data_IF_407364518082
#
_entry.id   IF_407364518082
#
_cell.length_a   1.000
_cell.length_b   1.000
_cell.length_c   1.000
_cell.angle_alpha   90.00
_cell.angle_beta   90.00
_cell.angle_gamma   90.00
#
_symmetry.space_group_name_H-M   'P 1'
#
loop_
_entity.id
_entity.type
_entity.pdbx_description
1 polymer ?
#
# COMPACT_ATOMS: atom_id res chain seq x y z
N UNK A 1 46.11 19.23 -18.59
CA UNK A 1 44.80 18.27 -19.07
C UNK A 1 45.19 17.05 -18.84
N UNK A 2 44.12 16.81 -17.93
CA UNK A 2 43.60 15.46 -17.44
C UNK A 2 41.96 15.08 -17.52
N UNK A 3 41.66 14.52 -18.15
CA UNK A 3 40.33 14.00 -18.62
C UNK A 3 39.85 13.35 -17.28
N UNK A 4 39.74 13.31 -16.06
CA UNK A 4 38.59 12.38 -15.10
C UNK A 4 37.34 11.78 -15.90
N UNK A 5 37.36 10.68 -16.47
CA UNK A 5 36.32 9.64 -16.74
C UNK A 5 35.71 9.16 -15.44
N UNK A 6 34.38 9.93 -15.32
CA UNK A 6 33.75 9.31 -14.08
C UNK A 6 32.92 8.27 -14.55
N UNK A 7 32.98 7.17 -14.62
CA UNK A 7 31.99 5.58 -14.98
C UNK A 7 31.28 5.41 -13.41
N UNK A 8 29.80 5.66 -14.57
CA UNK A 8 28.38 5.63 -13.49
C UNK A 8 28.38 4.39 -13.28
N UNK A 9 28.66 3.64 -12.10
CA UNK A 9 28.69 2.07 -11.76
C UNK A 9 27.05 2.17 -11.87
N UNK A 10 26.24 1.43 -12.79
CA UNK A 10 24.80 1.12 -12.22
C UNK A 10 24.38 0.60 -11.41
N UNK A 11 23.68 1.03 -10.72
CA UNK A 11 23.29 0.16 -9.46
C UNK A 11 22.14 -0.96 -9.84
N UNK A 12 22.81 -1.72 -9.36
CA UNK A 12 22.45 -3.90 -9.64
C UNK A 12 21.71 -3.97 -8.31
N UNK A 13 21.33 -3.16 -7.54
CA UNK A 13 21.13 -3.48 -6.56
C UNK A 13 19.71 -4.35 -6.66
N UNK A 14 18.62 -3.26 -7.38
CA UNK A 14 17.16 -3.91 -8.00
C UNK A 14 16.83 -5.06 -8.74
N UNK A 15 17.74 -5.51 -9.67
CA UNK A 15 18.13 -7.23 -10.06
C UNK A 15 18.21 -7.76 -9.49
N UNK A 16 18.83 -7.91 -8.33
CA UNK A 16 19.36 -8.76 -7.43
C UNK A 16 18.29 -8.89 -6.25
N UNK A 17 17.90 -8.19 -5.90
CA UNK A 17 16.59 -8.43 -4.76
C UNK A 17 15.30 -9.39 -5.69
N UNK A 18 14.81 -8.69 -6.67
CA UNK A 18 13.95 -9.58 -7.45
C UNK A 18 14.78 -11.17 -8.13
N UNK A 19 16.07 -11.05 -8.13
CA UNK A 19 16.86 -12.41 -8.43
C UNK A 19 16.77 -13.28 -7.21
N UNK A 20 16.65 -12.67 -5.77
CA UNK A 20 16.54 -13.29 -4.60
C UNK A 20 15.54 -14.08 -4.33
N UNK A 21 14.24 -12.73 -4.76
CA UNK A 21 12.80 -13.69 -4.60
C UNK A 21 12.87 -14.44 -5.52
N UNK A 22 13.33 -14.46 -6.61
CA UNK A 22 13.10 -15.78 -7.59
C UNK A 22 13.47 -16.52 -6.92
N UNK A 23 14.77 -16.24 -6.74
CA UNK A 23 16.04 -17.66 -6.36
C UNK A 23 15.28 -17.90 -4.71
N UNK A 24 14.28 -17.66 -4.24
CA UNK A 24 14.03 -18.13 -2.69
C UNK A 24 12.06 -18.82 -3.42
N UNK A 25 11.68 -18.65 -4.64
CA UNK A 25 10.93 -19.20 -4.85
C UNK A 25 11.36 -20.26 -5.84
N UNK A 26 12.16 -19.71 -6.73
CA UNK A 26 12.83 -21.22 -7.09
C UNK A 26 13.69 -22.34 -6.21
N UNK A 27 13.88 -21.66 -5.42
CA UNK A 27 14.83 -22.76 -4.03
C UNK A 27 13.34 -23.34 -3.16
N UNK A 28 12.45 -22.65 -2.99
CA UNK A 28 11.22 -23.51 -2.40
C UNK A 28 10.85 -24.23 -3.37
N UNK A 29 10.98 -24.04 -4.97
CA UNK A 29 10.16 -25.18 -5.93
C UNK A 29 11.19 -26.03 -6.17
N UNK A 30 12.53 -25.88 -6.01
CA UNK A 30 13.83 -26.75 -6.75
C UNK A 30 14.33 -27.60 -5.81
N UNK A 31 14.38 -27.06 -4.41
CA UNK A 31 14.19 -28.14 -3.15
C UNK A 31 12.95 -29.27 -3.09
N UNK A 32 12.38 -29.03 -3.88
CA UNK A 32 11.32 -30.06 -4.16
C UNK A 32 12.22 -31.45 -5.32
N UNK A 33 13.14 -31.47 -5.81
CA UNK A 33 13.34 -32.30 -6.75
C UNK A 33 14.69 -32.91 -6.60
N UNK A 34 16.16 -32.92 -5.60
CA UNK A 34 17.26 -33.34 -5.48
C UNK A 34 17.64 -33.31 -3.98
N UNK A 35 17.54 -34.56 -3.27
CA UNK A 35 18.80 -34.83 -1.79
C UNK A 35 17.68 -35.47 -1.13
N UNK A 36 18.03 -36.34 -1.05
CA UNK A 36 17.95 -37.13 0.26
C UNK A 36 16.57 -37.39 1.24
N UNK A 37 15.66 -38.82 0.36
CA UNK A 37 14.38 -38.95 0.70
C UNK A 37 14.11 -38.67 2.03
N UNK A 38 14.96 -39.02 3.32
CA UNK A 38 14.47 -39.59 4.52
C UNK A 38 15.01 -38.40 5.41
N UNK A 39 16.03 -37.51 5.20
CA UNK A 39 15.68 -36.26 6.02
C UNK A 39 14.70 -34.68 5.98
N UNK A 40 14.37 -35.06 4.13
CA UNK A 40 13.86 -34.06 3.81
C UNK A 40 12.09 -34.22 4.30
N UNK A 41 12.53 -35.88 4.11
CA UNK A 41 10.49 -35.89 4.41
C UNK A 41 9.97 -35.85 6.25
N UNK A 42 11.29 -35.64 6.96
CA UNK A 42 10.97 -35.20 8.03
C UNK A 42 11.12 -33.58 8.40
N UNK A 43 11.46 -32.68 7.74
CA UNK A 43 11.55 -31.35 8.00
C UNK A 43 10.50 -30.95 7.29
N UNK A 44 9.84 -31.71 5.93
CA UNK A 44 8.40 -31.21 5.48
C UNK A 44 7.60 -31.79 6.43
N UNK A 45 7.37 -32.78 7.13
CA UNK A 45 6.41 -33.63 7.95
C UNK A 45 6.45 -32.32 9.35
N UNK A 46 7.46 -32.16 9.97
CA UNK A 46 7.76 -30.91 11.01
C UNK A 46 7.19 -29.56 10.44
N UNK A 47 7.58 -28.97 9.18
CA UNK A 47 7.65 -27.83 8.83
C UNK A 47 5.79 -27.61 8.78
N UNK A 48 5.05 -29.17 7.92
CA UNK A 48 4.12 -28.90 7.51
C UNK A 48 2.76 -29.15 8.90
N UNK A 49 3.62 -30.10 9.54
CA UNK A 49 2.82 -30.39 11.11
C UNK A 49 2.62 -28.99 12.16
N UNK A 50 4.01 -27.63 12.39
CA UNK A 50 3.69 -27.26 12.91
C UNK A 50 3.15 -25.73 11.96
N UNK A 51 2.66 -25.61 10.08
CA UNK A 51 2.02 -25.01 9.91
C UNK A 51 0.83 -25.16 9.92
N UNK A 52 0.15 -26.84 9.86
CA UNK A 52 -1.55 -27.04 10.34
C UNK A 52 -1.74 -26.72 11.95
N UNK A 53 -0.95 -26.78 12.64
CA UNK A 53 -1.14 -26.73 13.89
C UNK A 53 -1.62 -25.38 14.04
N UNK A 54 -0.57 -24.28 13.26
CA UNK A 54 -1.27 -22.98 13.09
C UNK A 54 -2.63 -22.42 12.47
N UNK A 55 -2.41 -23.08 11.50
CA UNK A 55 -3.16 -23.02 10.15
C UNK A 55 -4.48 -23.86 11.15
N UNK A 56 -4.75 -24.72 12.12
CA UNK A 56 -6.26 -24.81 12.51
C UNK A 56 -6.27 -24.26 14.05
N UNK A 57 -5.12 -23.48 14.46
CA UNK A 57 -5.58 -22.87 15.88
C UNK A 57 -5.95 -21.87 15.62
N UNK A 58 -7.67 -21.54 15.75
CA UNK A 58 -8.40 -20.10 15.60
C UNK A 58 -8.34 -19.61 16.81
N UNK A 59 -8.80 -18.32 17.00
CA UNK A 59 -9.42 -17.46 17.54
C UNK A 59 -10.51 -17.14 17.57
N UNK A 60 -11.13 -17.44 16.17
CA UNK A 60 -12.43 -17.07 16.00
C UNK A 60 -13.49 -17.73 16.52
N UNK A 61 -14.85 -17.46 16.81
CA UNK A 61 -15.93 -17.94 17.13
C UNK A 61 -16.62 -18.12 15.78
N UNK A 62 -16.87 -19.83 15.88
CA UNK A 62 -17.05 -20.62 14.82
C UNK A 62 -18.08 -20.55 14.02
N UNK A 63 -19.11 -19.56 15.00
CA UNK A 63 -20.44 -19.66 14.34
C UNK A 63 -20.65 -18.19 13.50
N UNK A 64 -19.29 -17.44 13.53
CA UNK A 64 -19.04 -16.28 13.02
C UNK A 64 -18.11 -16.46 11.83
N UNK A 65 -17.30 -16.99 12.22
CA UNK A 65 -16.02 -17.50 11.05
C UNK A 65 -15.40 -18.27 11.45
N UNK A 66 -15.20 -18.99 10.09
CA UNK A 66 -14.97 -20.56 10.04
C UNK A 66 -13.93 -20.16 8.42
N UNK A 67 -12.61 -21.07 8.72
CA UNK A 67 -11.82 -21.67 8.06
C UNK A 67 -12.32 -21.84 7.13
N UNK A 68 -11.82 -21.56 5.50
CA UNK A 68 -12.68 -22.92 4.04
C UNK A 68 -11.77 -24.02 4.16
N UNK A 69 -12.63 -25.40 3.38
CA UNK A 69 -11.64 -26.32 3.78
C UNK A 69 -10.61 -26.70 2.84
N UNK A 70 -10.16 -25.88 2.19
CA UNK A 70 -8.76 -25.43 1.01
C UNK A 70 -8.08 -25.40 2.01
N UNK A 71 -6.41 -26.29 1.96
CA UNK A 71 -5.12 -26.01 2.02
C UNK A 71 -4.77 -24.82 1.08
N UNK A 72 -4.81 -24.94 -0.34
CA UNK A 72 -3.92 -24.28 -1.44
C UNK A 72 -5.18 -23.13 -1.53
N UNK A 73 -4.68 -22.14 -2.36
CA UNK A 73 -5.65 -20.98 -2.65
C UNK A 73 -4.83 -20.80 -3.53
N UNK A 74 -5.16 -20.05 -5.05
CA UNK A 74 -5.32 -19.84 -5.86
C UNK A 74 -5.33 -18.42 -6.01
N UNK A 75 -4.69 -17.28 -6.80
CA UNK A 75 -5.85 -16.19 -6.81
C UNK A 75 -5.10 -15.50 -8.15
N UNK A 76 -6.01 -14.83 -8.92
CA UNK A 76 -5.65 -13.81 -9.98
C UNK A 76 -6.11 -12.53 -10.11
N UNK A 77 -5.68 -11.68 -9.61
CA UNK A 77 -5.44 -10.49 -9.47
C UNK A 77 -5.17 -9.28 -10.17
N UNK A 78 -6.57 -8.40 -10.25
CA UNK A 78 -6.76 -6.78 -11.00
C UNK A 78 -6.55 -6.11 -10.29
N UNK A 79 -4.72 -4.94 -9.73
CA UNK A 79 -5.23 -3.72 -8.79
C UNK A 79 -4.86 -2.59 -10.08
N UNK A 80 -5.47 -2.09 -9.02
CA UNK A 80 -5.24 -0.24 -9.76
C UNK A 80 -4.94 0.81 -8.75
N UNK A 81 -3.88 1.70 -8.97
CA UNK A 81 -3.48 2.55 -7.80
C UNK A 81 -3.73 3.81 -8.07
N UNK A 82 -3.47 4.82 -7.57
CA UNK A 82 -3.51 6.25 -7.85
C UNK A 82 -3.58 7.20 -6.74
N UNK A 83 -3.21 8.03 -6.53
CA UNK A 83 -2.51 9.13 -5.90
C UNK A 83 -2.93 10.60 -6.24
N UNK A 84 -3.22 11.49 -5.99
CA UNK A 84 -3.63 12.60 -5.84
C UNK A 84 -3.29 13.59 -4.57
N UNK A 85 -2.68 14.97 -5.30
CA UNK A 85 -2.06 15.55 -4.28
C UNK A 85 -2.49 16.91 -4.83
N UNK A 86 -3.32 17.40 -3.59
CA UNK A 86 -3.49 19.19 -3.52
C UNK A 86 -2.40 19.43 -2.69
N UNK A 87 -1.87 20.85 -3.15
CA UNK A 87 -1.06 21.36 -2.01
C UNK A 87 -1.05 22.92 -2.71
N UNK A 88 -1.05 24.01 -1.11
CA UNK A 88 -1.05 25.24 -1.39
C UNK A 88 -0.08 25.71 -0.24
N UNK A 89 0.52 26.80 -0.36
CA UNK A 89 1.74 27.34 0.68
C UNK A 89 2.29 28.69 0.46
N UNK A 90 2.91 29.28 1.34
CA UNK A 90 3.52 30.59 1.33
C UNK A 90 4.93 30.61 1.56
N UNK A 91 5.97 30.66 0.82
CA UNK A 91 7.46 30.65 1.62
C UNK A 91 7.78 31.74 0.47
N UNK A 92 8.62 32.92 1.64
CA UNK A 92 9.07 34.52 1.33
C UNK A 92 8.02 35.30 0.10
N UNK A 93 7.10 35.56 0.34
CA UNK A 93 5.94 35.81 -0.24
C UNK A 93 5.80 35.35 -2.16
N UNK A 94 6.12 33.93 -1.72
CA UNK A 94 5.81 33.61 -3.17
C UNK A 94 4.77 32.27 -2.82
N UNK A 95 3.55 32.79 -3.13
CA UNK A 95 2.04 31.95 -2.77
C UNK A 95 2.10 30.76 -3.90
N UNK A 96 2.05 29.53 -3.38
CA UNK A 96 2.34 28.61 -4.69
C UNK A 96 0.98 27.43 -4.20
N UNK A 97 0.40 26.89 -5.57
CA UNK A 97 -0.44 25.89 -5.58
C UNK A 97 -0.01 24.39 -6.18
N UNK A 98 -0.06 23.72 -6.02
CA UNK A 98 0.13 22.45 -6.76
C UNK A 98 -1.39 21.36 -6.97
N UNK A 99 -1.96 20.74 -8.20
CA UNK A 99 -2.82 19.92 -8.31
C UNK A 99 -2.47 18.76 -9.22
N UNK A 100 -2.01 18.00 -8.25
CA UNK A 100 -1.16 16.77 -8.77
C UNK A 100 -1.28 15.27 -8.83
N UNK A 101 -1.42 14.99 -9.88
CA UNK A 101 -1.95 13.44 -9.80
C UNK A 101 -0.99 12.25 -10.67
N UNK A 102 -0.88 10.98 -9.68
CA UNK A 102 -0.02 10.15 -10.70
C UNK A 102 -0.45 9.49 -11.34
N UNK A 103 -0.21 9.41 -12.75
CA UNK A 103 -0.50 7.89 -13.92
C UNK A 103 -0.68 6.84 -12.97
N UNK A 104 -2.05 6.35 -13.06
CA UNK A 104 -3.10 5.30 -12.66
C UNK A 104 -2.01 4.36 -12.87
N UNK A 105 -1.78 3.07 -12.10
CA UNK A 105 -1.08 1.84 -12.38
C UNK A 105 -1.99 0.77 -12.41
N UNK A 106 -2.31 0.07 -13.39
CA UNK A 106 -2.91 -1.11 -13.85
C UNK A 106 -1.96 -2.18 -13.43
N UNK A 107 -1.74 -3.22 -12.47
CA UNK A 107 -1.05 -3.94 -12.70
C UNK A 107 -1.66 -5.81 -12.36
N UNK A 108 -1.61 -6.39 -13.26
CA UNK A 108 -2.06 -7.86 -13.40
C UNK A 108 -0.94 -8.84 -12.00
N UNK A 109 -1.87 -9.71 -11.03
CA UNK A 109 -0.76 -10.63 -10.36
C UNK A 109 -1.53 -11.94 -10.20
N UNK A 110 -0.45 -13.05 -9.80
CA UNK A 110 -1.04 -14.06 -9.60
C UNK A 110 -0.79 -14.54 -8.09
N UNK A 111 -1.41 -15.04 -7.38
CA UNK A 111 -0.72 -15.35 -5.82
C UNK A 111 -1.40 -16.29 -5.53
N UNK A 112 -0.54 -17.01 -4.62
CA UNK A 112 -0.39 -18.62 -3.71
C UNK A 112 -0.54 -18.24 -2.73
N UNK A 113 -1.64 -19.37 -1.91
CA UNK A 113 -1.31 -19.21 -0.41
C UNK A 113 -1.60 -20.37 0.01
N UNK A 114 -0.97 -20.99 0.73
CA UNK A 114 -0.78 -22.44 1.41
C UNK A 114 -0.86 -22.43 2.71
N UNK A 115 -1.61 -22.75 3.58
CA UNK A 115 -2.60 -22.71 4.85
C UNK A 115 -1.83 -21.74 5.58
N UNK A 116 -2.11 -20.50 4.86
CA UNK A 116 -2.36 -18.93 5.59
C UNK A 116 -1.04 -18.44 5.15
N UNK A 117 0.18 -19.12 4.73
CA UNK A 117 1.22 -17.90 3.98
C UNK A 117 0.68 -17.83 2.47
N UNK A 118 0.83 -16.71 2.50
CA UNK A 118 0.83 -16.44 0.56
C UNK A 118 1.99 -15.55 0.76
N UNK A 119 2.13 -15.81 -0.73
CA UNK A 119 3.14 -15.43 -2.14
C UNK A 119 2.23 -15.00 -3.34
N UNK A 120 2.75 -13.62 -3.54
CA UNK A 120 1.81 -12.99 -5.20
C UNK A 120 3.02 -12.57 -5.87
N UNK A 121 3.25 -12.48 -7.40
CA UNK A 121 3.96 -12.56 -8.21
C UNK A 121 2.92 -10.99 -9.28
N UNK A 122 3.57 -9.86 -8.82
CA UNK A 122 2.41 -8.98 -9.54
C UNK A 122 3.85 -8.73 -10.87
N UNK A 123 2.78 -8.33 -11.98
CA UNK A 123 3.43 -7.75 -13.62
C UNK A 123 2.89 -6.91 -13.65
N UNK A 124 3.72 -5.53 -14.03
CA UNK A 124 2.89 -4.30 -14.75
C UNK A 124 3.15 -4.69 -16.33
N UNK A 125 2.42 -4.51 -17.10
CA UNK A 125 2.58 -4.60 -18.48
C UNK A 125 3.03 -3.33 -19.19
N UNK A 126 2.44 -2.05 -18.57
CA UNK A 126 3.05 -0.95 -18.64
C UNK A 126 4.58 -0.29 -18.33
N UNK A 127 5.14 -1.29 -17.30
CA UNK A 127 6.65 -0.91 -17.43
C UNK A 127 7.08 -1.74 -18.46
N UNK A 128 7.04 -2.47 -19.09
CA UNK A 128 7.52 -2.77 -20.42
C UNK A 128 7.83 -1.70 -21.45
N UNK A 129 7.32 -0.73 -21.28
CA UNK A 129 7.05 0.64 -22.08
C UNK A 129 7.57 2.07 -21.87
N UNK A 130 7.36 1.74 -20.47
CA UNK A 130 7.20 3.04 -19.79
C UNK A 130 8.69 3.87 -19.19
N UNK A 131 8.45 5.31 -19.96
CA UNK A 131 9.61 5.96 -19.83
C UNK A 131 10.41 6.30 -18.36
N UNK A 132 9.10 6.11 -17.47
CA UNK A 132 9.48 7.02 -16.18
C UNK A 132 9.64 5.57 -14.92
N UNK A 133 10.53 5.65 -14.18
CA UNK A 133 10.76 5.10 -13.12
C UNK A 133 9.66 5.02 -11.75
N UNK A 134 8.67 4.55 -12.04
CA UNK A 134 7.32 4.02 -11.09
C UNK A 134 7.57 3.01 -10.63
N UNK A 135 7.32 3.09 -8.71
CA UNK A 135 7.24 1.68 -8.50
C UNK A 135 6.63 1.96 -7.16
N UNK A 136 6.12 0.46 -6.17
CA UNK A 136 5.24 0.64 -5.36
C UNK A 136 5.38 -1.14 -5.04
N UNK A 137 5.69 -0.55 -3.70
CA UNK A 137 5.63 -1.60 -2.41
C UNK A 137 4.60 -1.75 -1.49
N UNK A 138 4.04 -2.61 -1.47
CA UNK A 138 2.96 -3.13 -0.54
C UNK A 138 2.71 -4.33 0.40
N UNK A 139 2.98 -4.00 1.43
CA UNK A 139 2.55 -4.70 2.16
C UNK A 139 1.52 -5.32 3.49
N UNK A 140 0.72 -5.76 3.48
CA UNK A 140 -0.10 -5.97 4.46
C UNK A 140 -0.29 -7.62 4.79
N UNK A 141 -0.39 -7.08 6.66
CA UNK A 141 -0.69 -8.45 7.24
C UNK A 141 -1.82 -8.12 8.02
N UNK A 142 -3.32 -9.33 7.44
CA UNK A 142 -3.96 -8.95 8.61
C UNK A 142 -4.03 -10.31 9.54
N UNK A 143 -4.22 -10.49 10.68
CA UNK A 143 -4.44 -11.19 11.68
C UNK A 143 -6.24 -10.94 12.54
N UNK A 144 -5.99 -11.97 13.50
CA UNK A 144 -7.64 -11.68 13.82
C UNK A 144 -7.42 -10.14 14.92
N UNK A 145 -6.74 -10.15 15.60
CA UNK A 145 -6.58 -9.28 16.28
C UNK A 145 -5.87 -7.81 15.83
N UNK A 146 -4.73 -8.17 14.79
CA UNK A 146 -3.68 -6.62 14.88
C UNK A 146 -3.51 -6.78 13.39
N UNK A 147 -3.97 -5.40 12.37
CA UNK A 147 -3.71 -5.28 11.03
C UNK A 147 -2.71 -4.62 10.83
N UNK A 148 -1.44 -4.44 10.34
CA UNK A 148 -0.59 -4.33 9.49
C UNK A 148 -0.24 -3.69 8.03
N UNK A 149 -0.79 -2.71 7.60
CA UNK A 149 -0.73 -2.03 6.19
C UNK A 149 0.22 -1.27 5.85
N UNK A 150 1.81 -1.45 4.42
CA UNK A 150 2.82 -0.47 4.78
C UNK A 150 2.48 -0.10 3.44
N UNK A 151 2.59 0.56 3.27
CA UNK A 151 2.43 0.99 1.44
C UNK A 151 4.36 1.95 1.09
N UNK A 152 5.12 1.79 -0.01
CA UNK A 152 6.19 3.25 -0.34
C UNK A 152 5.92 2.67 -1.62
N UNK A 153 5.93 4.17 -2.08
CA UNK A 153 5.73 4.62 -3.72
C UNK A 153 6.64 5.91 -4.05
N UNK A 154 7.19 5.31 -5.30
CA UNK A 154 8.22 6.15 -6.05
C UNK A 154 7.58 6.44 -7.13
N UNK A 155 7.34 8.01 -7.55
CA UNK A 155 6.86 8.33 -8.88
C UNK A 155 7.17 9.49 -9.50
N UNK A 156 7.88 9.26 -10.47
CA UNK A 156 8.40 10.05 -11.81
C UNK A 156 7.55 10.87 -12.45
N UNK A 157 5.76 9.76 -12.48
CA UNK A 157 4.84 10.29 -13.71
C UNK A 157 3.91 11.53 -13.08
N UNK A 158 4.65 12.10 -12.02
CA UNK A 158 3.71 12.74 -11.63
C UNK A 158 3.35 14.33 -12.08
N UNK A 159 2.09 14.55 -12.47
CA UNK A 159 1.81 15.84 -13.56
C UNK A 159 0.72 16.72 -13.12
N UNK A 160 0.48 18.06 -13.21
CA UNK A 160 -0.40 18.56 -13.43
C UNK A 160 -0.54 19.42 -12.88
N UNK A 161 -1.68 20.52 -12.30
CA UNK A 161 -1.19 22.30 -12.62
C UNK A 161 -0.62 22.83 -11.75
N UNK A 162 0.61 23.49 -11.29
CA UNK A 162 1.09 24.79 -10.32
C UNK A 162 0.75 25.83 -10.28
N UNK A 163 1.03 26.47 -9.73
CA UNK A 163 1.19 28.18 -10.35
C UNK A 163 1.61 28.42 -8.75
N UNK A 164 2.52 29.88 -9.20
CA UNK A 164 3.45 30.44 -8.63
C UNK A 164 2.70 32.08 -8.65
N UNK A 165 2.44 32.49 -7.33
CA UNK A 165 1.62 33.84 -7.32
C UNK A 165 0.97 33.69 -8.56
N UNK A 166 0.89 34.80 -9.41
CA UNK A 166 -0.10 34.76 -10.75
C UNK A 166 0.54 33.99 -12.01
N UNK A 167 1.84 33.69 -11.72
CA UNK A 167 1.77 32.47 -13.04
C UNK A 167 1.44 31.24 -12.53
N UNK A 168 0.77 30.54 -13.64
CA UNK A 168 0.64 29.39 -14.09
C UNK A 168 1.28 28.68 -15.02
N UNK A 169 1.56 27.20 -14.86
CA UNK A 169 2.09 25.98 -15.72
C UNK A 169 1.78 24.69 -15.53
N UNK A 170 2.23 24.14 -16.37
CA UNK A 170 1.86 22.72 -15.97
C UNK A 170 3.27 22.12 -15.53
N UNK A 171 3.05 21.50 -14.48
CA UNK A 171 4.32 20.17 -14.31
C UNK A 171 3.63 18.83 -15.14
N UNK A 172 4.85 18.98 -15.73
CA UNK A 172 4.87 17.57 -16.80
C UNK A 172 5.69 16.08 -16.09
N UNK A 173 5.45 14.52 -16.38
CA UNK A 173 5.84 13.90 -15.97
C UNK A 173 7.23 14.10 -16.39
N UNK A 174 8.00 13.20 -15.36
CA UNK A 174 9.70 13.37 -15.38
C UNK A 174 10.01 14.97 -14.24
N UNK A 175 9.21 15.88 -14.32
CA UNK A 175 9.76 17.16 -13.83
C UNK A 175 9.83 17.24 -12.07
N UNK A 176 8.99 16.08 -11.94
CA UNK A 176 9.24 16.02 -10.33
C UNK A 176 9.05 15.00 -9.55
N UNK A 177 9.51 14.17 -8.43
CA UNK A 177 9.77 13.44 -7.96
C UNK A 177 9.29 13.09 -7.05
N UNK A 178 7.94 12.26 -6.63
CA UNK A 178 7.49 11.86 -5.44
C UNK A 178 7.78 10.69 -4.69
N UNK A 179 7.95 10.75 -3.01
CA UNK A 179 8.14 9.29 -2.34
C UNK A 179 7.07 9.72 -1.46
N UNK A 180 6.50 8.45 -1.19
CA UNK A 180 5.48 9.12 -0.42
C UNK A 180 5.27 7.02 0.32
N UNK A 181 5.49 7.05 2.09
CA UNK A 181 5.32 6.24 3.14
C UNK A 181 3.89 6.39 3.54
N UNK A 182 3.26 4.95 3.54
CA UNK A 182 2.19 5.01 4.33
C UNK A 182 2.52 3.82 5.20
N UNK A 183 2.08 4.24 6.64
CA UNK A 183 1.65 2.60 7.59
C UNK A 183 0.53 2.67 8.52
N UNK A 184 0.11 1.83 8.41
CA UNK A 184 -1.12 1.84 9.47
C UNK A 184 -0.99 0.49 10.17
N UNK A 185 -1.28 0.82 11.60
CA UNK A 185 -1.62 -0.67 12.67
C UNK A 185 -2.46 -0.48 13.20
N UNK A 186 -3.39 -1.45 13.26
CA UNK A 186 -4.72 -1.39 14.49
C UNK A 186 -4.73 -2.33 14.69
N UNK A 187 -6.09 -2.69 16.27
CA UNK A 187 -6.38 -3.59 16.73
C UNK A 187 -7.58 -3.84 16.79
N UNK A 188 -7.87 -4.41 16.57
CA UNK A 188 -9.32 -5.23 16.19
C UNK A 188 -10.22 -5.87 17.75
N UNK A 189 -10.89 -5.31 18.46
CA UNK A 189 -11.86 -5.54 19.48
C UNK A 189 -12.48 -6.55 19.87
N UNK A 190 -13.49 -6.59 18.70
CA UNK A 190 -14.44 -8.03 18.25
C UNK A 190 -13.49 -8.92 17.56
N UNK A 191 -12.33 -9.14 17.81
CA UNK A 191 -11.48 -10.55 17.28
C UNK A 191 -12.04 -11.37 16.74
N UNK A 192 -12.64 -11.58 17.92
CA UNK A 192 -13.53 -13.35 17.91
C UNK A 192 -14.58 -13.82 16.75
N UNK A 193 -15.62 -12.26 16.31
CA UNK A 193 -16.30 -12.15 15.85
C UNK A 193 -16.29 -11.68 14.15
N UNK A 194 -15.39 -11.22 14.47
CA UNK A 194 -15.53 -9.84 13.65
C UNK A 194 -14.04 -10.17 12.52
N UNK A 195 -14.14 -10.57 11.37
CA UNK A 195 -12.50 -11.02 10.80
C UNK A 195 -12.32 -10.21 9.27
N UNK A 196 -10.95 -9.03 9.38
CA UNK A 196 -10.24 -8.56 8.35
C UNK A 196 -9.99 -9.51 7.23
N UNK A 197 -9.30 -10.96 7.53
CA UNK A 197 -8.83 -11.87 6.72
C UNK A 197 -9.81 -12.16 6.35
N UNK A 198 -11.36 -12.57 6.13
CA UNK A 198 -12.32 -12.45 5.37
C UNK A 198 -12.33 -11.67 4.46
N UNK A 199 -12.32 -10.73 4.44
CA UNK A 199 -12.68 -9.54 3.58
C UNK A 199 -11.36 -9.33 2.57
N UNK A 200 -10.11 -9.13 2.93
CA UNK A 200 -8.98 -8.90 2.18
C UNK A 200 -7.92 -10.22 1.58
N UNK A 201 -8.02 -10.97 2.83
CA UNK A 201 -7.36 -12.35 2.14
C UNK A 201 -7.64 -13.28 1.71
N UNK A 202 -9.24 -13.36 2.16
CA UNK A 202 -9.99 -14.89 1.87
C UNK A 202 -9.53 -16.38 2.46
N UNK A 203 -8.25 -16.27 3.70
CA UNK A 203 -8.22 -16.90 4.22
C UNK A 203 -9.47 -17.57 4.95
N UNK A 204 -10.09 -16.65 5.78
CA UNK A 204 -11.52 -16.76 6.27
C UNK A 204 -12.99 -16.58 5.69
N UNK A 205 -13.59 -17.09 6.13
CA UNK A 205 -15.24 -16.97 5.81
C UNK A 205 -15.78 -16.47 6.95
N UNK A 206 -16.74 -15.20 6.45
CA UNK A 206 -17.73 -14.70 7.25
C UNK A 206 -18.74 -15.39 7.59
N UNK A 207 -19.22 -16.18 8.27
CA UNK A 207 -20.47 -16.55 8.41
C UNK A 207 -21.65 -15.80 8.86
N UNK A 208 -21.62 -14.66 9.87
CA UNK A 208 -22.65 -14.10 10.28
C UNK A 208 -22.53 -12.54 10.06
N UNK A 209 -22.98 -11.67 10.18
CA UNK A 209 -22.35 -10.43 10.11
C UNK A 209 -22.13 -9.52 11.99
N UNK A 210 -20.76 -9.01 11.46
CA UNK A 210 -20.27 -8.46 12.98
C UNK A 210 -19.55 -7.43 12.72
N UNK A 211 -19.94 -6.91 13.38
CA UNK A 211 -18.51 -5.36 13.53
C UNK A 211 -17.75 -5.02 14.60
N UNK A 212 -16.70 -4.10 14.89
CA UNK A 212 -15.48 -3.90 15.59
C UNK A 212 -15.49 -2.61 15.73
N UNK A 213 -14.93 -2.23 16.76
CA UNK A 213 -14.23 -0.81 17.34
C UNK A 213 -12.59 -1.22 16.98
N UNK A 214 -12.64 -0.28 16.01
CA UNK A 214 -10.76 -0.26 15.55
C UNK A 214 -10.09 0.27 16.48
N UNK A 215 -8.64 0.42 17.17
CA UNK A 215 -8.11 1.67 17.40
C UNK A 215 -6.48 1.51 16.90
N UNK A 216 -6.05 2.08 16.59
CA UNK A 216 -4.32 2.51 15.80
C UNK A 216 -3.91 3.68 15.71
N UNK A 217 -2.78 3.20 15.04
CA UNK A 217 -1.72 4.25 14.59
C UNK A 217 -1.38 4.21 13.08
N UNK A 218 -1.52 5.72 12.48
CA UNK A 218 -1.04 5.59 10.94
C UNK A 218 0.52 6.50 11.21
N UNK A 219 1.63 6.54 10.17
CA UNK A 219 2.08 7.34 10.04
C UNK A 219 1.97 7.66 8.35
N UNK A 220 2.13 8.63 8.20
CA UNK A 220 1.90 8.99 6.50
C UNK A 220 3.33 10.37 6.25
N UNK A 221 3.96 9.88 5.62
CA UNK A 221 5.19 10.96 5.58
C UNK A 221 5.69 10.31 3.77
N UNK A 222 6.86 11.76 3.34
CA UNK A 222 6.96 11.61 2.18
C UNK A 222 8.15 12.96 1.45
N UNK A 223 7.92 13.12 0.20
CA UNK A 223 8.66 14.34 -0.28
C UNK A 223 7.61 14.59 -1.86
N UNK A 224 7.90 15.40 -2.11
CA UNK A 224 8.18 16.17 -3.66
C UNK A 224 8.91 17.02 -4.00
N UNK A 225 9.30 16.82 -4.72
CA UNK A 225 11.18 17.13 -5.39
C UNK A 225 11.07 18.31 -6.79
N UNK A 226 11.09 18.90 -7.09
CA UNK A 226 11.82 19.29 -8.44
C UNK A 226 12.81 18.77 -9.12
N UNK A 227 12.81 18.47 -10.09
CA UNK A 227 14.16 17.82 -10.87
C UNK A 227 14.30 19.02 -12.00
N UNK A 228 15.68 18.41 -12.56
CA UNK A 228 16.43 19.50 -13.13
C UNK A 228 16.20 19.36 -14.63
N UNK A 229 14.70 18.15 -14.75
CA UNK A 229 14.04 18.58 -16.10
C UNK A 229 13.15 19.88 -16.24
N UNK A 230 12.38 19.80 -15.20
CA UNK A 230 11.76 21.00 -15.01
C UNK A 230 13.16 22.61 -14.53
N UNK A 231 13.77 22.45 -14.38
CA UNK A 231 14.66 23.80 -13.92
C UNK A 231 14.96 24.13 -15.79
N UNK A 232 15.38 23.15 -16.86
CA UNK A 232 16.09 23.18 -17.96
C UNK A 232 14.76 23.81 -18.92
N UNK A 233 13.86 22.67 -18.61
CA UNK A 233 12.06 23.51 -19.27
C UNK A 233 11.94 25.18 -18.89
N UNK A 234 11.96 25.44 -17.82
CA UNK A 234 11.12 26.34 -17.31
C UNK A 234 12.44 27.18 -16.16
N UNK A 235 13.98 27.95 -16.81
CA UNK A 235 15.10 28.54 -15.56
C UNK A 235 14.44 29.45 -14.87
N UNK A 236 12.96 29.80 -14.75
CA UNK A 236 12.35 30.71 -14.11
C UNK A 236 11.57 29.99 -12.83
N UNK A 237 11.37 28.45 -13.19
CA UNK A 237 10.68 27.81 -12.02
C UNK A 237 11.34 27.58 -10.83
N UNK A 238 10.69 27.37 -9.70
CA UNK A 238 11.48 27.99 -8.45
C UNK A 238 12.02 26.14 -7.91
N UNK A 239 13.18 25.97 -7.94
CA UNK A 239 13.47 24.79 -7.13
C UNK A 239 12.93 24.44 -6.08
N UNK A 240 11.86 23.64 -6.02
CA UNK A 240 10.80 23.79 -4.70
C UNK A 240 10.98 22.12 -3.98
N UNK A 241 11.15 21.81 -2.51
CA UNK A 241 11.25 20.44 -2.04
C UNK A 241 9.73 20.34 -1.42
N UNK A 242 9.03 20.11 -1.13
CA UNK A 242 8.32 19.93 0.30
C UNK A 242 8.29 18.53 0.97
N UNK A 243 8.83 18.47 1.93
CA UNK A 243 8.76 17.08 3.02
C UNK A 243 7.65 17.30 3.92
N UNK A 244 7.00 16.39 3.75
CA UNK A 244 5.98 16.22 5.23
C UNK A 244 5.98 14.62 5.89
N UNK A 245 6.08 14.73 6.80
CA UNK A 245 6.10 13.49 7.98
C UNK A 245 4.86 13.39 9.19
N UNK A 246 3.69 12.60 9.20
CA UNK A 246 2.81 12.95 9.87
C UNK A 246 2.21 11.28 11.01
N UNK A 247 2.44 11.43 12.16
CA UNK A 247 1.86 10.33 12.92
C UNK A 247 1.10 10.70 13.82
N UNK A 248 -0.04 9.82 13.57
CA UNK A 248 -1.62 10.05 14.30
C UNK A 248 -1.92 8.92 15.28
N UNK A 249 -2.93 8.67 16.07
CA UNK A 249 -3.71 8.05 16.81
C UNK A 249 -4.90 8.88 16.39
N UNK A 250 -5.92 7.35 16.46
CA UNK A 250 -7.20 7.48 16.27
C UNK A 250 -7.86 5.79 16.63
N UNK A 251 -8.99 6.20 16.21
CA UNK A 251 -10.33 4.91 16.49
C UNK A 251 -10.87 4.75 15.20
N UNK A 252 -12.01 3.88 15.23
CA UNK A 252 -12.84 3.38 14.04
C UNK A 252 -13.41 2.93 14.26
N UNK A 253 -14.14 2.27 13.09
CA UNK A 253 -15.70 0.87 13.25
C UNK A 253 -15.42 -0.07 11.88
N UNK A 254 -15.21 -1.31 12.27
CA UNK A 254 -15.33 -1.78 10.94
C UNK A 254 -16.75 -2.63 11.09
N UNK A 255 -17.35 -3.00 9.81
CA UNK A 255 -18.67 -3.84 9.86
C UNK A 255 -18.32 -4.65 8.77
N UNK A 256 -18.81 -6.31 8.80
CA UNK A 256 -19.22 -7.56 8.15
C UNK A 256 -20.51 -7.62 7.96
N UNK A 257 -20.68 -7.24 7.13
CA UNK A 257 -22.43 -7.55 6.70
C UNK A 257 -22.45 -8.62 5.94
N UNK A 258 -23.19 -10.07 6.07
CA UNK A 258 -23.09 -11.24 5.37
C UNK A 258 -24.38 -11.14 4.89
N UNK A 259 -24.95 -11.36 3.68
CA UNK A 259 -26.12 -11.19 2.84
C UNK A 259 -26.21 -12.75 2.50
N UNK A 260 -27.35 -13.63 2.94
CA UNK A 260 -27.48 -14.88 2.50
C UNK A 260 -26.27 -15.63 3.40
N UNK A 261 -25.84 -16.81 2.32
CA UNK A 261 -24.94 -17.86 2.66
C UNK A 261 -23.58 -17.27 1.98
N UNK A 262 -23.42 -16.38 0.82
CA UNK A 262 -22.64 -16.06 -0.38
C UNK A 262 -21.82 -15.07 -0.32
N UNK A 263 -22.46 -13.89 0.17
CA UNK A 263 -22.47 -12.58 0.21
C UNK A 263 -21.18 -12.02 1.45
N UNK A 264 -20.23 -11.41 1.73
CA UNK A 264 -19.72 -10.54 2.87
C UNK A 264 -19.32 -9.07 1.74
N UNK A 265 -19.72 -8.42 2.55
CA UNK A 265 -19.65 -6.43 2.36
C UNK A 265 -18.45 -6.48 3.88
N UNK A 266 -17.77 -5.46 3.12
CA UNK A 266 -17.00 -4.79 4.50
C UNK A 266 -17.12 -3.24 4.04
N UNK A 267 -17.36 -2.54 5.05
CA UNK A 267 -16.92 -1.31 5.22
C UNK A 267 -15.88 -1.18 6.40
N UNK A 268 -14.65 0.03 6.55
CA UNK A 268 -14.35 0.05 7.40
C UNK A 268 -13.70 1.28 7.81
N UNK A 269 -13.87 2.79 8.76
CA UNK A 269 -13.11 3.61 8.48
C UNK A 269 -12.08 3.94 9.97
N UNK A 270 -11.48 4.60 9.95
CA UNK A 270 -10.20 4.65 11.49
C UNK A 270 -9.77 6.10 10.57
N UNK A 271 -10.42 7.08 11.37
CA UNK A 271 -9.95 8.58 11.39
C UNK A 271 -8.79 8.28 12.51
N UNK A 272 -7.50 9.30 12.33
CA UNK A 272 -6.38 9.00 13.18
C UNK A 272 -6.08 10.82 13.25
N UNK A 273 -6.09 10.48 14.30
CA UNK A 273 -5.43 12.50 14.68
C UNK A 273 -3.99 12.63 15.02
N UNK A 274 -3.37 13.43 14.11
CA UNK A 274 -1.96 13.87 14.32
C UNK A 274 -1.58 14.47 15.42
N UNK A 275 -0.46 13.78 16.29
CA UNK A 275 -0.11 14.19 17.29
C UNK A 275 1.30 14.47 17.06
N UNK A 276 2.05 14.35 16.16
CA UNK A 276 3.28 14.62 15.68
C UNK A 276 3.57 15.18 14.32
N UNK A 277 4.08 15.81 14.02
CA UNK A 277 4.42 16.39 12.62
C UNK A 277 5.66 16.95 11.90
N UNK A 278 6.43 17.03 11.13
CA UNK A 278 7.60 17.03 10.65
C UNK A 278 7.50 17.80 9.00
N UNK A 279 7.07 18.85 9.26
CA UNK A 279 6.80 19.73 7.39
C UNK A 279 7.49 20.73 7.26
N UNK A 280 8.27 20.76 6.41
CA UNK A 280 9.17 21.82 5.50
C UNK A 280 8.24 21.98 4.12
N UNK A 281 9.28 23.35 3.65
CA UNK A 281 9.11 23.92 2.06
C UNK A 281 10.21 24.28 2.13
N UNK A 282 10.86 23.42 1.34
CA UNK A 282 12.53 24.26 0.65
C UNK A 282 11.61 24.97 -0.54
N UNK A 283 12.15 26.56 -1.21
CA UNK A 283 11.59 27.00 -2.62
C UNK A 283 13.47 28.09 -2.72
N UNK A 284 13.52 27.99 -3.75
CA UNK A 284 15.22 28.52 -3.94
C UNK A 284 16.18 28.23 -2.77
N UNK A 285 16.15 27.34 -2.21
CA UNK A 285 16.90 26.90 -1.25
C UNK A 285 17.05 26.95 0.39
N UNK A 286 15.69 28.63 0.15
CA UNK A 286 15.33 29.45 1.78
C UNK A 286 14.31 27.92 2.18
N UNK A 287 14.28 27.87 3.29
CA UNK A 287 13.77 26.42 4.24
C UNK A 287 12.66 26.84 5.45
N UNK A 288 11.58 27.10 5.44
CA UNK A 288 10.82 26.95 5.93
C UNK A 288 10.13 25.88 6.81
N UNK A 289 10.21 25.59 8.25
CA UNK A 289 9.72 24.53 8.59
C UNK A 289 8.21 24.84 9.43
N UNK A 290 7.30 24.51 9.67
CA UNK A 290 5.90 24.54 10.14
C UNK A 290 6.33 24.47 11.62
N UNK A 291 5.82 25.44 12.10
CA UNK A 291 5.73 25.95 14.02
C UNK A 291 4.20 25.17 14.54
N UNK A 292 3.33 25.92 14.21
CA UNK A 292 2.38 24.90 14.72
C UNK A 292 1.35 24.55 13.37
N UNK A 293 0.82 23.65 13.79
CA UNK A 293 0.11 22.30 13.58
C UNK A 293 -1.17 22.95 13.96
N UNK A 294 -2.46 23.42 12.70
CA UNK A 294 -4.11 23.25 12.55
C UNK A 294 -4.60 22.36 12.85
N UNK A 295 -4.96 21.62 12.00
CA UNK A 295 -5.90 20.55 12.11
C UNK A 295 -5.14 19.74 10.95
N UNK A 296 -4.96 18.47 11.62
CA UNK A 296 -4.00 17.52 10.96
C UNK A 296 -5.30 15.97 11.01
N UNK A 297 -5.18 15.06 9.87
CA UNK A 297 -6.09 14.52 10.17
C UNK A 297 -5.57 13.20 9.05
N UNK A 298 -5.71 11.97 9.71
CA UNK A 298 -5.49 10.87 8.47
C UNK A 298 -6.16 9.92 8.58
N UNK A 299 -7.51 9.86 7.32
CA UNK A 299 -8.32 8.58 7.15
C UNK A 299 -8.49 7.35 6.42
N UNK A 300 -8.80 6.11 7.26
CA UNK A 300 -7.59 5.08 6.89
C UNK A 300 -9.33 4.29 6.23
N UNK A 301 -9.37 4.18 5.36
CA UNK A 301 -11.01 3.75 4.97
C UNK A 301 -10.66 2.34 4.00
N UNK A 302 -11.77 1.52 4.21
CA UNK A 302 -11.63 -0.07 3.26
C UNK A 302 -12.95 -0.37 3.24
N UNK A 303 -12.87 -0.98 1.76
CA UNK A 303 -14.07 -1.27 1.15
C UNK A 303 -13.39 -2.71 0.78
N UNK A 304 -14.57 -3.80 1.08
CA UNK A 304 -14.81 -5.33 0.12
C UNK A 304 -15.87 -5.92 0.20
N UNK A 305 -16.10 -6.19 -1.37
CA UNK A 305 -17.23 -6.88 -1.87
C UNK A 305 -16.86 -8.37 -1.97
N UNK A 306 -17.31 -9.45 -1.31
CA UNK A 306 -16.99 -11.07 -2.14
C UNK A 306 -17.96 -11.96 -2.09
N UNK A 307 -17.80 -12.73 -2.80
CA UNK A 307 -19.38 -13.56 -3.41
C UNK A 307 -18.12 -15.09 -3.75
N UNK A 308 -19.18 -15.83 -2.59
CA UNK A 308 -18.53 -16.84 -2.55
C UNK A 308 -19.55 -18.03 -3.70
N UNK A 309 -19.12 -18.43 -5.08
CA UNK A 309 -19.68 -19.01 -5.70
C UNK A 309 -20.19 -20.62 -5.06
N UNK A 310 -19.18 -21.30 -4.46
CA UNK A 310 -19.11 -22.50 -3.67
C UNK A 310 -18.33 -22.63 -2.74
N UNK A 311 -17.97 -23.53 -1.98
CA UNK A 311 -16.74 -23.10 -1.28
C UNK A 311 -15.22 -23.17 -1.82
N UNK A 312 -15.34 -23.72 -2.93
CA UNK A 312 -13.92 -23.62 -3.68
C UNK A 312 -13.74 -22.50 -4.50
N UNK A 313 -14.60 -21.91 -4.87
CA UNK A 313 -14.92 -20.83 -6.18
C UNK A 313 -15.48 -19.53 -5.49
N UNK A 314 -14.81 -18.15 -5.58
CA UNK A 314 -14.86 -17.07 -5.10
C UNK A 314 -14.37 -15.89 -6.05
N UNK A 315 -14.96 -14.96 -5.89
CA UNK A 315 -14.87 -13.45 -6.87
C UNK A 315 -15.16 -12.51 -5.25
N UNK A 316 -14.34 -11.03 -6.15
CA UNK A 316 -14.32 -10.11 -4.96
C UNK A 316 -13.50 -8.56 -6.05
N UNK A 317 -14.08 -7.73 -5.30
CA UNK A 317 -13.13 -6.28 -5.17
C UNK A 317 -13.19 -6.33 -3.75
N UNK A 318 -11.77 -5.25 -3.73
CA UNK A 318 -11.47 -4.44 -2.30
C UNK A 318 -11.05 -2.66 -2.60
N UNK A 319 -11.60 -2.00 -1.74
CA UNK A 319 -10.75 -0.97 -2.05
C UNK A 319 -10.33 -0.04 -0.52
N UNK A 320 -8.51 0.24 -0.80
CA UNK A 320 -8.31 0.60 0.20
C UNK A 320 -8.36 2.25 -0.28
N UNK A 321 -8.48 3.15 0.93
CA UNK A 321 -8.20 4.38 0.76
C UNK A 321 -7.16 5.41 2.21
N UNK A 322 -6.00 5.90 1.34
CA UNK A 322 -5.77 6.94 2.61
C UNK A 322 -5.91 8.19 2.57
N UNK A 323 -6.96 8.64 3.00
CA UNK A 323 -6.38 9.99 2.52
C UNK A 323 -6.19 11.10 3.82
N UNK A 324 -5.70 12.11 3.54
CA UNK A 324 -5.09 13.26 4.56
C UNK A 324 -5.30 14.36 4.36
N UNK A 325 -5.46 15.14 5.44
CA UNK A 325 -5.63 16.68 5.33
C UNK A 325 -4.54 17.47 6.00
N UNK A 326 -3.72 18.08 6.30
CA UNK A 326 -2.90 18.48 6.58
C UNK A 326 -2.92 19.52 6.44
N UNK A 327 -3.22 21.01 7.55
CA UNK A 327 -3.26 22.09 7.50
C UNK A 327 -2.37 22.94 8.96
N UNK A 328 -1.35 23.17 8.08
CA UNK A 328 -0.21 23.97 9.13
C UNK A 328 0.37 25.64 8.31
N UNK A 329 1.08 26.49 9.44
CA UNK A 329 1.57 27.37 9.00
C UNK A 329 2.24 27.96 7.91
N UNK A 330 2.70 26.82 7.26
CA UNK A 330 3.70 26.77 6.02
C UNK A 330 3.03 26.07 4.73
N UNK A 331 1.85 25.22 5.03
CA UNK A 331 1.51 24.48 3.57
C UNK A 331 0.60 23.61 4.29
N UNK A 332 -0.53 23.96 3.26
CA UNK A 332 -2.35 22.88 3.75
C UNK A 332 -1.66 21.74 2.03
N UNK A 333 -1.95 20.36 2.80
CA UNK A 333 -1.46 19.40 2.03
C UNK A 333 -2.94 18.44 2.20
N UNK A 334 -3.81 18.24 0.65
CA UNK A 334 -4.71 17.09 0.93
C UNK A 334 -4.31 16.02 0.23
N UNK A 335 -4.02 14.88 0.70
CA UNK A 335 -3.58 13.83 -0.44
C UNK A 335 -4.60 12.44 -0.05
N UNK A 336 -5.04 12.01 -1.21
CA UNK A 336 -6.51 11.08 -1.65
C UNK A 336 -5.20 9.82 -2.43
N UNK A 337 -4.78 8.99 -1.74
CA UNK A 337 -4.45 7.45 -2.27
C UNK A 337 -5.50 6.72 -2.26
N UNK A 338 -5.76 5.85 -3.46
CA UNK A 338 -6.32 4.71 -3.07
C UNK A 338 -5.79 3.36 -4.30
N UNK A 339 -6.11 2.16 -3.72
CA UNK A 339 -5.59 1.39 -4.05
C UNK A 339 -7.03 0.50 -4.30
N UNK A 340 -7.49 0.30 -5.50
CA UNK A 340 -8.06 -0.73 -5.91
C UNK A 340 -7.69 -1.85 -6.50
N UNK A 341 -8.82 -3.15 -5.84
CA UNK A 341 -8.44 -4.79 -6.12
C UNK A 341 -9.83 -5.27 -6.77
N UNK A 342 -9.68 -6.23 -8.33
CA UNK A 342 -10.78 -7.27 -8.51
C UNK A 342 -9.93 -8.40 -8.48
N UNK A 343 -10.71 -9.54 -8.29
CA UNK A 343 -9.58 -11.00 -7.91
C UNK A 343 -10.98 -12.19 -7.92
N UNK A 344 -10.75 -13.18 -8.76
CA UNK A 344 -11.17 -14.13 -8.60
C UNK A 344 -10.07 -15.53 -8.39
N UNK A 345 -10.74 -16.60 -7.35
CA UNK A 345 -9.74 -17.33 -6.82
C UNK A 345 -10.54 -18.99 -6.30
N UNK A 346 -9.77 -19.66 -6.45
CA UNK A 346 -10.04 -21.03 -6.03
C UNK A 346 -9.26 -21.71 -4.97
N UNK A 347 -9.97 -22.41 -4.03
CA UNK A 347 -9.41 -23.26 -2.82
C UNK A 347 -9.43 -24.70 -3.60
N UNK A 348 -8.22 -25.14 -3.56
CA UNK A 348 -7.88 -26.54 -3.47
C UNK A 348 -7.76 -27.51 -2.67
N UNK A 349 -7.58 -29.00 -2.47
CA UNK A 349 -7.77 -29.31 -0.83
C UNK A 349 -6.52 -29.78 -0.62
#
# INVERSE_FOLDING_TARGET
MNYYSFKFRKCSTFTQLAKVELLIILLLATSFKAYGQSRDQQVRARVDSALSARYYKTHYDTNYVVRPEGKLTLKVRLNQTGNDFHAKGTVNGIYSTADLHTSHKTTMSIGASYRGISASLAINPAKMSGAYKDYELNFNYYSSRLSLDLSYQRSESLAGDISFNDNTGRLEAGEATMKVLNAAAYYTFNHRRFSFPAAFTQSYIQRRSAGSWLAGISYQGGSIETTEALLTRNPNAPDTRIYVGHFGIGGGYGYNGVLGRRWLLHFSMMPTFVVYNRNNMTVRGERKKAQHMRFNMIFNERAAIVYNFSSHYFAGATLVMNNSVFDDDVVIVNQNKWHARAFLGIRLP
#
